data_IF_374707271159
#
_entry.id   IF_374707271159
#
_cell.length_a   1.000
_cell.length_b   1.000
_cell.length_c   1.000
_cell.angle_alpha   90.00
_cell.angle_beta   90.00
_cell.angle_gamma   90.00
#
_symmetry.space_group_name_H-M   'P 1'
#
loop_
_entity.id
_entity.type
_entity.pdbx_description
1 polymer ?
#
# COMPACT_ATOMS: atom_id res chain seq x y z
N UNK A 1 8.93 -5.22 -8.33
CA UNK A 1 8.20 -5.47 -9.59
C UNK A 1 8.49 -6.93 -10.17
N UNK A 2 7.86 -7.49 -11.27
CA UNK A 2 8.60 -8.49 -11.72
C UNK A 2 7.46 -9.04 -12.56
N UNK A 3 7.77 -9.79 -13.75
CA UNK A 3 6.89 -9.98 -15.00
C UNK A 3 6.65 -11.31 -14.43
N UNK A 4 5.03 -11.93 -14.51
CA UNK A 4 4.84 -12.88 -14.56
C UNK A 4 4.52 -13.39 -16.36
N UNK A 5 4.81 -15.07 -16.20
CA UNK A 5 4.43 -15.69 -17.37
C UNK A 5 2.84 -15.49 -17.88
N UNK A 6 1.91 -16.10 -18.87
CA UNK A 6 0.88 -16.05 -19.34
C UNK A 6 0.11 -17.42 -18.00
N UNK A 7 -0.96 -17.65 -17.38
CA UNK A 7 -1.47 -18.23 -16.78
C UNK A 7 -3.03 -18.26 -16.47
N UNK A 8 -3.78 -19.43 -17.37
CA UNK A 8 -5.15 -19.36 -17.93
C UNK A 8 -5.80 -19.47 -16.53
N UNK A 9 -5.38 -19.36 -15.06
CA UNK A 9 -5.75 -20.24 -14.07
C UNK A 9 -5.96 -19.01 -13.15
N UNK A 10 -6.62 -18.97 -11.97
CA UNK A 10 -6.28 -18.13 -10.90
C UNK A 10 -5.12 -18.82 -9.89
N UNK A 11 -4.41 -18.12 -9.33
CA UNK A 11 -3.74 -18.30 -8.51
C UNK A 11 -2.99 -17.87 -7.32
N UNK A 12 -2.13 -18.47 -6.47
CA UNK A 12 -1.84 -18.27 -5.06
C UNK A 12 -0.43 -17.32 -5.18
N UNK A 13 -0.32 -15.96 -4.57
CA UNK A 13 0.88 -15.53 -4.19
C UNK A 13 1.21 -15.77 -2.43
N UNK A 14 2.39 -16.31 -2.14
CA UNK A 14 2.33 -16.69 -1.25
C UNK A 14 3.90 -16.20 -0.73
N UNK A 15 4.07 -15.40 0.31
CA UNK A 15 5.28 -14.50 1.14
C UNK A 15 5.87 -14.11 2.44
N UNK A 16 6.65 -13.62 2.68
CA UNK A 16 6.77 -13.32 4.03
C UNK A 16 7.32 -11.87 3.78
N UNK A 17 6.13 -10.77 4.44
CA UNK A 17 6.16 -9.42 3.90
C UNK A 17 6.23 -8.65 5.19
N UNK A 18 7.30 -7.96 5.59
CA UNK A 18 7.39 -7.03 6.57
C UNK A 18 7.41 -5.53 6.27
N UNK A 19 6.22 -5.50 6.78
CA UNK A 19 5.03 -4.86 7.69
C UNK A 19 3.66 -5.22 6.64
N UNK A 20 3.31 -4.22 6.23
CA UNK A 20 2.37 -4.21 5.46
C UNK A 20 2.73 -4.45 3.94
N UNK A 21 1.79 -5.32 3.38
CA UNK A 21 2.30 -5.56 1.65
C UNK A 21 0.98 -5.31 0.78
N UNK A 22 0.84 -4.54 -0.29
CA UNK A 22 -0.24 -3.94 -1.15
C UNK A 22 0.36 -4.58 -2.54
N UNK A 23 -0.63 -5.23 -2.81
CA UNK A 23 -0.48 -5.98 -4.42
C UNK A 23 -1.26 -5.63 -5.63
N UNK A 24 -0.07 -5.16 -6.46
CA UNK A 24 -0.79 -5.05 -7.81
C UNK A 24 -0.61 -5.68 -9.06
N UNK A 25 -1.75 -5.64 -9.86
CA UNK A 25 -1.33 -6.81 -11.22
C UNK A 25 -1.90 -5.71 -11.93
N UNK A 26 -0.58 -5.33 -13.26
CA UNK A 26 -1.27 -4.48 -14.09
C UNK A 26 -1.54 -3.21 -13.53
N UNK A 27 -1.08 -2.38 -12.43
CA UNK A 27 -1.19 -1.19 -11.73
C UNK A 27 -2.43 -1.33 -11.40
N UNK A 28 -3.34 -2.34 -10.90
CA UNK A 28 -4.66 -2.87 -10.56
C UNK A 28 -4.42 -3.40 -9.18
N UNK A 29 -5.31 -2.59 -8.61
CA UNK A 29 -5.04 -3.05 -6.93
C UNK A 29 -5.51 -4.17 -6.76
N UNK A 30 -4.82 -5.66 -6.03
CA UNK A 30 -5.40 -6.84 -5.77
C UNK A 30 -6.11 -6.87 -4.73
N UNK A 31 -4.82 -6.48 -3.61
CA UNK A 31 -5.49 -7.13 -2.23
C UNK A 31 -3.98 -6.91 -1.27
N UNK A 32 -4.31 -7.12 -0.16
CA UNK A 32 -3.16 -6.64 0.97
C UNK A 32 -2.48 -7.84 1.30
N UNK A 33 -1.14 -7.66 2.02
CA UNK A 33 -0.95 -8.81 2.81
C UNK A 33 -0.39 -8.21 4.14
N UNK A 34 -1.06 -8.60 5.57
CA UNK A 34 -1.18 -7.60 6.52
C UNK A 34 -0.46 -8.49 8.03
N UNK A 35 0.82 -8.29 8.10
CA UNK A 35 1.81 -9.17 9.33
C UNK A 35 1.68 -9.28 10.74
N UNK A 36 0.36 -8.29 11.31
CA UNK A 36 -0.30 -7.78 12.12
C UNK A 36 -1.08 -9.28 12.11
N UNK A 37 -2.06 -9.56 11.00
CA UNK A 37 -3.15 -10.20 10.68
C UNK A 37 -2.75 -11.77 10.73
N UNK A 38 -0.77 -12.35 10.65
CA UNK A 38 -0.58 -13.28 10.22
C UNK A 38 -1.18 -13.48 8.72
N UNK A 39 -1.43 -12.64 7.74
CA UNK A 39 -1.08 -12.81 6.39
C UNK A 39 -0.07 -13.64 5.80
N UNK A 40 -0.28 -14.56 4.93
CA UNK A 40 1.20 -14.23 4.10
C UNK A 40 0.95 -14.88 2.96
N UNK A 41 -0.36 -14.85 2.07
CA UNK A 41 -0.90 -15.51 0.80
C UNK A 41 -2.08 -14.50 0.70
N UNK A 42 -2.57 -14.06 -0.85
CA UNK A 42 -3.35 -14.04 -1.69
C UNK A 42 -3.44 -14.20 -2.56
N UNK A 43 -4.83 -14.31 -3.01
CA UNK A 43 -5.55 -14.61 -4.47
C UNK A 43 -5.34 -13.67 -5.05
N UNK A 44 -4.67 -14.59 -6.53
CA UNK A 44 -4.07 -14.00 -7.69
C UNK A 44 -5.00 -13.92 -8.94
N UNK A 45 -5.92 -13.20 -10.11
CA UNK A 45 -6.75 -13.50 -11.01
C UNK A 45 -6.13 -14.12 -11.89
N UNK A 46 -6.54 -14.98 -12.63
CA UNK A 46 -5.82 -15.28 -14.60
C UNK A 46 -5.41 -14.56 -15.12
N UNK A 47 -4.02 -14.75 -15.53
CA UNK A 47 -3.35 -13.60 -16.03
C UNK A 47 -3.10 -14.53 -17.67
N UNK A 48 -3.67 -14.41 -18.48
CA UNK A 48 -3.58 -14.96 -20.11
C UNK A 48 -2.90 -14.59 -20.76
N UNK A 49 -2.25 -13.77 -20.57
CA UNK A 49 -1.45 -12.50 -21.53
C UNK A 49 0.05 -12.77 -20.67
N UNK A 50 0.28 -13.24 -19.45
CA UNK A 50 0.89 -12.92 -18.44
C UNK A 50 0.65 -11.60 -17.72
N UNK A 51 1.87 -10.56 -17.15
CA UNK A 51 1.35 -9.24 -15.74
C UNK A 51 2.66 -8.98 -15.07
N UNK A 52 2.24 -7.85 -15.20
CA UNK A 52 3.44 -7.21 -14.12
C UNK A 52 2.99 -7.02 -12.68
N UNK A 53 3.34 -7.87 -11.91
CA UNK A 53 3.64 -8.07 -10.60
C UNK A 53 4.13 -6.79 -9.77
N UNK A 54 3.57 -6.07 -9.19
CA UNK A 54 3.90 -4.80 -8.14
C UNK A 54 3.29 -5.02 -6.64
N UNK A 55 4.68 -5.88 -5.99
CA UNK A 55 4.27 -5.13 -4.13
C UNK A 55 5.18 -4.23 -3.77
N UNK A 56 4.08 -3.31 -3.30
CA UNK A 56 4.69 -2.21 -2.16
C UNK A 56 4.74 -2.73 -0.88
N UNK A 57 5.86 -2.60 -0.42
CA UNK A 57 6.14 -3.09 0.88
C UNK A 57 6.42 -2.34 1.76
N UNK A 58 5.62 -1.61 3.14
CA UNK A 58 6.28 -0.74 3.88
C UNK A 58 6.28 -1.19 5.32
N UNK A 59 7.63 -0.94 5.42
CA UNK A 59 8.14 -1.47 6.88
C UNK A 59 7.88 0.08 8.15
N UNK A 60 6.81 -0.77 8.84
CA UNK A 60 6.04 0.06 10.12
C UNK A 60 6.82 0.17 10.97
N UNK A 61 8.26 1.01 11.00
CA UNK A 61 8.99 1.25 12.22
C UNK A 61 9.76 -0.11 12.44
N UNK A 62 10.60 0.62 12.99
CA UNK A 62 11.64 -0.92 13.81
C UNK A 62 11.64 -1.39 14.99
N UNK A 63 11.67 -2.80 15.67
CA UNK A 63 11.53 -2.76 16.86
C UNK A 63 12.86 -2.25 17.73
N UNK A 64 12.90 -1.45 18.64
CA UNK A 64 13.75 -0.92 19.23
C UNK A 64 14.21 -1.62 20.42
N UNK A 65 13.41 -2.71 20.91
CA UNK A 65 13.55 -3.82 22.50
C UNK A 65 13.46 -4.95 22.11
N UNK A 66 14.04 -5.65 22.87
CA UNK A 66 13.94 -7.24 23.29
C UNK A 66 14.13 -7.97 22.31
N UNK A 67 14.20 -9.35 22.31
CA UNK A 67 14.73 -10.63 21.64
C UNK A 67 14.47 -10.28 20.10
N UNK A 68 13.37 -9.04 19.74
CA UNK A 68 13.06 -9.38 17.89
C UNK A 68 13.37 -8.13 17.10
N UNK A 69 14.70 -7.18 18.28
CA UNK A 69 15.25 -6.31 17.53
C UNK A 69 16.10 -6.56 15.97
N UNK A 70 16.62 -7.64 15.93
CA UNK A 70 16.57 -7.97 14.60
C UNK A 70 15.76 -8.19 13.16
N UNK A 71 14.61 -7.56 13.30
CA UNK A 71 13.39 -7.81 12.52
C UNK A 71 14.24 -6.79 10.97
N UNK A 72 13.83 -7.84 10.41
CA UNK A 72 14.28 -7.29 8.88
C UNK A 72 13.02 -6.88 8.29
N UNK A 73 12.68 -5.38 7.23
CA UNK A 73 12.02 -5.33 6.27
C UNK A 73 11.71 -5.32 5.10
N UNK A 74 10.59 -5.33 4.68
CA UNK A 74 10.85 -5.50 3.58
C UNK A 74 10.22 -7.14 3.06
N UNK A 75 10.54 -7.38 1.70
CA UNK A 75 10.04 -9.00 1.47
C UNK A 75 11.45 -9.79 2.28
N UNK A 76 10.95 -10.60 3.22
CA UNK A 76 11.82 -11.44 3.68
C UNK A 76 11.76 -12.95 3.48
N UNK A 77 12.62 -13.40 2.60
CA UNK A 77 12.66 -14.59 1.88
C UNK A 77 11.57 -15.01 0.58
N UNK A 78 11.65 -16.23 0.88
CA UNK A 78 11.11 -16.34 -0.97
C UNK A 78 9.85 -15.84 -1.23
N UNK A 79 9.40 -15.45 -2.41
CA UNK A 79 8.13 -14.94 -3.02
C UNK A 79 7.43 -16.61 -3.59
N UNK A 80 6.30 -16.79 -3.69
CA UNK A 80 5.94 -18.06 -4.52
C UNK A 80 4.82 -17.77 -4.93
N UNK A 81 4.46 -18.16 -6.26
CA UNK A 81 3.06 -18.14 -6.93
C UNK A 81 3.28 -19.71 -7.39
N UNK A 82 1.46 -19.79 -6.90
CA UNK A 82 1.26 -21.49 -7.10
C UNK A 82 -0.31 -21.69 -7.83
N UNK A 83 -0.33 -22.15 -8.93
CA UNK A 83 -1.45 -22.51 -9.66
C UNK A 83 -1.98 -23.96 -9.91
N UNK A 84 -2.69 -24.25 -9.83
CA UNK A 84 -2.74 -26.01 -10.35
C UNK A 84 -3.40 -25.90 -11.53
N UNK A 85 -3.10 -27.12 -12.26
CA UNK A 85 -2.71 -27.73 -13.47
C UNK A 85 -3.22 -28.84 -13.82
N UNK A 86 -3.52 -29.24 -14.66
CA UNK A 86 -3.99 -30.38 -14.51
C UNK A 86 -3.25 -32.22 -14.84
N UNK A 87 -1.93 -31.34 -14.57
CA UNK A 87 -0.74 -32.38 -14.17
C UNK A 87 -0.29 -32.45 -13.04
N UNK A 88 -1.47 -31.39 -12.38
CA UNK A 88 -0.51 -31.02 -10.73
C UNK A 88 -0.22 -29.62 -10.53
N UNK A 89 -0.14 -29.63 -9.06
CA UNK A 89 0.18 -28.48 -8.68
C UNK A 89 1.85 -27.35 -9.34
N UNK A 90 1.80 -26.17 -9.96
CA UNK A 90 2.91 -25.95 -10.30
C UNK A 90 3.14 -24.21 -9.40
N UNK A 91 4.44 -24.37 -9.09
CA UNK A 91 4.95 -23.39 -8.12
C UNK A 91 5.85 -22.51 -8.84
N UNK A 92 5.55 -21.24 -9.25
CA UNK A 92 6.57 -20.21 -10.27
C UNK A 92 7.36 -19.52 -8.91
N UNK A 93 8.67 -19.44 -8.53
CA UNK A 93 9.72 -18.71 -7.51
C UNK A 93 10.05 -17.38 -8.67
N UNK A 94 9.62 -16.46 -8.58
CA UNK A 94 9.76 -15.02 -9.83
C UNK A 94 11.27 -14.62 -8.79
N UNK A 95 12.78 -14.26 -9.48
CA UNK A 95 14.06 -13.88 -9.55
C UNK A 95 14.39 -13.14 -10.09
N UNK A 96 13.87 -12.76 -10.68
CA UNK A 96 14.10 -11.36 -12.02
C UNK A 96 13.35 -9.73 -11.37
N UNK A 97 13.56 -9.64 -9.89
CA UNK A 97 12.84 -8.39 -9.36
C UNK A 97 13.43 -7.12 -9.99
N UNK A 98 12.69 -6.67 -9.97
CA UNK A 98 13.40 -4.83 -10.22
C UNK A 98 13.11 -4.30 -9.22
N UNK A 99 13.53 -3.49 -8.06
CA UNK A 99 13.57 -2.59 -6.89
C UNK A 99 13.55 -1.50 -6.83
N UNK A 100 12.82 -1.10 -6.44
CA UNK A 100 12.57 0.69 -6.27
C UNK A 100 12.42 0.63 -4.97
N UNK A 101 13.29 1.55 -4.03
CA UNK A 101 13.01 2.37 -2.78
C UNK A 101 12.36 3.58 -3.06
N UNK A 102 11.58 3.75 -2.38
CA UNK A 102 10.88 5.13 -3.07
C UNK A 102 10.87 6.10 -1.21
N UNK A 103 11.75 7.17 -2.04
CA UNK A 103 12.39 7.97 -1.69
C UNK A 103 11.14 8.60 -0.43
N UNK A 104 11.57 8.45 1.22
CA UNK A 104 10.60 9.41 2.05
C UNK A 104 10.94 11.00 1.84
N UNK A 105 10.90 11.91 0.85
CA UNK A 105 10.58 13.20 0.38
C UNK A 105 9.65 13.52 0.42
N UNK A 106 9.47 14.56 1.38
CA UNK A 106 7.92 15.40 1.68
C UNK A 106 7.64 15.88 0.26
N UNK A 107 8.60 16.93 0.14
CA UNK A 107 8.77 18.04 -1.37
C UNK A 107 8.57 17.24 -2.35
N UNK A 108 9.21 15.72 -2.95
CA UNK A 108 8.97 15.14 -3.98
C UNK A 108 7.56 14.21 -3.76
N UNK A 109 7.32 14.11 -2.59
CA UNK A 109 5.46 13.29 -2.56
C UNK A 109 4.47 14.67 -2.71
N UNK A 110 4.93 15.61 -2.02
CA UNK A 110 4.06 16.75 -2.58
C UNK A 110 4.04 17.23 -3.46
N UNK A 111 4.80 16.98 -4.56
CA UNK A 111 4.85 17.26 -6.22
C UNK A 111 4.34 16.41 -7.02
N UNK A 112 4.38 15.17 -6.12
CA UNK A 112 3.84 14.04 -7.11
C UNK A 112 2.19 13.91 -6.95
N UNK A 113 1.07 14.35 -5.51
CA UNK A 113 0.06 14.79 -5.23
C UNK A 113 -0.33 15.96 -5.58
N UNK A 114 0.49 16.70 -6.46
CA UNK A 114 0.68 18.50 -6.84
C UNK A 114 0.36 17.54 -8.15
N UNK A 115 0.28 16.52 -8.86
CA UNK A 115 0.91 16.28 -10.00
C UNK A 115 -0.45 17.02 -11.15
N UNK A 116 -1.41 17.75 -10.80
CA UNK A 116 -1.80 18.92 -11.95
C UNK A 116 -1.41 19.93 -10.53
N UNK A 117 -0.55 20.98 -10.63
CA UNK A 117 -1.02 22.19 -9.95
C UNK A 117 -2.41 22.98 -9.74
N UNK A 118 -2.83 22.22 -8.82
CA UNK A 118 -4.32 23.19 -8.72
C UNK A 118 -4.11 24.68 -8.06
N UNK A 119 -4.56 25.57 -9.37
CA UNK A 119 -4.58 26.86 -8.74
C UNK A 119 -4.95 27.71 -7.57
N UNK A 120 -4.38 27.97 -6.82
CA UNK A 120 -4.51 28.65 -5.66
C UNK A 120 -5.94 28.78 -5.49
N UNK A 121 -6.69 29.11 -6.27
CA UNK A 121 -8.31 29.43 -6.32
C UNK A 121 -8.98 27.93 -6.36
N UNK A 122 -8.78 27.03 -6.97
CA UNK A 122 -9.08 25.68 -7.03
C UNK A 122 -8.99 25.31 -5.09
N UNK A 123 -7.73 25.06 -5.01
CA UNK A 123 -7.16 25.02 -3.52
C UNK A 123 -8.31 25.64 -2.54
N UNK A 124 -8.78 27.23 -2.73
CA UNK A 124 -9.66 27.57 -1.55
C UNK A 124 -11.05 27.13 -2.24
N UNK A 125 -11.59 27.04 -3.10
CA UNK A 125 -12.88 26.80 -3.58
C UNK A 125 -13.28 25.05 -2.53
N UNK A 126 -12.23 24.03 -2.85
CA UNK A 126 -12.13 23.08 -2.52
C UNK A 126 -12.11 23.28 -0.81
N UNK A 127 -11.29 23.91 -0.21
CA UNK A 127 -11.28 24.39 1.42
C UNK A 127 -12.61 25.13 1.79
N UNK A 128 -13.14 25.87 1.17
CA UNK A 128 -14.50 26.29 1.42
C UNK A 128 -15.74 25.39 1.11
N UNK A 129 -15.52 24.47 0.20
CA UNK A 129 -16.62 23.14 -0.03
C UNK A 129 -16.30 22.52 1.74
N UNK A 130 -15.02 21.70 1.90
CA UNK A 130 -14.67 21.28 3.01
C UNK A 130 -15.09 21.84 4.37
N UNK A 131 -15.49 23.28 4.10
CA UNK A 131 -16.07 23.81 5.33
C UNK A 131 -17.36 23.71 5.84
N UNK A 132 -18.18 23.96 4.53
CA UNK A 132 -19.84 23.92 4.37
C UNK A 132 -20.41 22.30 4.73
N UNK A 133 -19.32 21.28 4.85
CA UNK A 133 -19.86 19.96 4.81
C UNK A 133 -18.97 19.24 6.20
N UNK A 134 -19.18 19.82 7.78
CA UNK A 134 -18.23 19.62 8.47
C UNK A 134 -17.99 18.20 9.23
N UNK A 135 -18.28 16.80 8.06
CA UNK A 135 -17.87 15.69 8.65
C UNK A 135 -17.42 15.45 7.49
N UNK A 136 -15.95 15.20 7.41
CA UNK A 136 -15.42 13.85 6.67
C UNK A 136 -15.46 12.58 7.23
N UNK A 137 -16.10 11.85 6.71
CA UNK A 137 -16.25 10.53 6.72
C UNK A 137 -15.58 9.72 6.19
N UNK A 138 -14.32 9.71 7.21
CA UNK A 138 -13.25 8.93 7.14
C UNK A 138 -14.23 7.54 6.97
N UNK A 139 -14.17 6.62 6.34
CA UNK A 139 -14.81 5.32 6.31
C UNK A 139 -13.16 5.13 6.75
N UNK A 140 -12.89 5.01 7.72
CA UNK A 140 -11.39 4.20 9.07
C UNK A 140 -11.25 2.63 8.18
N UNK A 141 -12.45 1.93 7.93
CA UNK A 141 -12.27 0.86 7.47
C UNK A 141 -12.46 0.40 5.95
N UNK A 142 -12.54 1.18 5.09
CA UNK A 142 -12.37 1.33 4.08
C UNK A 142 -10.77 0.67 3.35
N UNK A 143 -11.09 0.26 1.69
CA UNK A 143 -9.38 -0.15 1.35
C UNK A 143 -8.36 0.90 2.20
N UNK A 144 -7.82 0.53 3.53
CA UNK A 144 -6.08 0.66 3.73
C UNK A 144 -5.56 1.25 2.76
N UNK A 145 -5.53 2.32 1.84
CA UNK A 145 -3.68 2.66 0.89
C UNK A 145 -2.76 3.43 1.30
N UNK A 146 -2.11 3.31 2.08
CA UNK A 146 -0.82 4.20 2.22
C UNK A 146 -0.78 5.34 1.20
N UNK A 147 -0.89 6.22 1.79
CA UNK A 147 -0.71 7.77 1.24
C UNK A 147 -0.84 8.42 2.31
N UNK A 148 -0.52 9.90 1.22
CA UNK A 148 -0.21 11.19 2.07
C UNK A 148 -2.05 11.80 1.86
N UNK A 149 -2.35 12.56 3.30
CA UNK A 149 -3.52 13.15 3.29
C UNK A 149 -3.55 14.21 3.99
N UNK A 150 -3.52 15.18 3.39
CA UNK A 150 -4.09 16.53 3.77
C UNK A 150 -5.05 17.39 4.37
N UNK A 151 -5.49 17.59 4.58
CA UNK A 151 -6.62 18.49 5.80
C UNK A 151 -6.38 20.29 6.27
N UNK A 152 -7.74 20.61 6.32
CA UNK A 152 -7.35 21.89 6.84
C UNK A 152 -8.60 22.21 7.48
N UNK A 153 -8.15 22.97 8.43
CA UNK A 153 -9.15 22.78 9.79
C UNK A 153 -9.18 24.67 10.40
N UNK A 154 -9.99 25.15 10.73
CA UNK A 154 -9.71 26.68 11.12
C UNK A 154 -9.79 26.52 12.43
N UNK A 155 -8.89 27.15 13.69
CA UNK A 155 -9.11 27.05 14.42
C UNK A 155 -9.63 28.84 14.81
N UNK A 156 -10.82 28.73 15.95
CA UNK A 156 -11.35 30.09 16.08
C UNK A 156 -11.13 30.87 17.38
N UNK A 157 -9.98 29.70 18.12
CA UNK A 157 -9.59 30.12 19.65
C UNK A 157 -7.92 29.72 19.58
N UNK A 158 -7.19 30.48 19.86
CA UNK A 158 -5.71 30.00 19.73
C UNK A 158 -5.54 29.79 21.52
N UNK A 159 -4.89 28.33 21.37
CA UNK A 159 -5.16 27.70 22.44
C UNK A 159 -4.24 26.34 22.31
N UNK A 160 -3.86 25.28 23.29
CA UNK A 160 -3.75 23.79 23.12
C UNK A 160 -4.53 23.29 22.46
N UNK A 161 -3.91 22.66 21.07
CA UNK A 161 -4.95 21.88 20.07
C UNK A 161 -4.46 20.61 20.09
N UNK A 162 -4.96 19.11 19.94
CA UNK A 162 -4.65 18.37 20.37
C UNK A 162 -5.37 17.62 18.96
N UNK A 163 -4.78 16.76 18.26
CA UNK A 163 -5.41 15.92 16.95
C UNK A 163 -5.19 14.48 17.72
N UNK A 164 -7.24 14.22 17.45
CA UNK A 164 -7.31 12.49 17.62
C UNK A 164 -7.07 11.66 16.53
N UNK A 165 -6.19 10.68 16.52
CA UNK A 165 -5.87 10.36 15.48
C UNK A 165 -5.78 8.75 15.87
N UNK A 166 -7.35 8.69 16.82
CA UNK A 166 -7.51 7.03 16.80
C UNK A 166 -8.36 6.19 15.64
N UNK A 167 -8.66 6.75 15.13
CA UNK A 167 -9.38 6.72 13.30
C UNK A 167 -8.52 6.72 12.46
N UNK A 168 -7.54 6.71 12.65
CA UNK A 168 -5.86 6.84 11.52
C UNK A 168 -5.70 5.53 11.65
N UNK A 169 -5.64 4.78 12.76
CA UNK A 169 -5.37 2.99 13.03
C UNK A 169 -4.19 3.67 13.91
#
# INVERSE_FOLDING_TARGET
VVSLPANDKPSTLTGEFHDFAQVYLENKYIGKIDRVKNEKSLDLPAMPNGGKLTIVVEGMGRINFGRAIKDYKGIVGNVTITSQSPYGEITLKPTAWAQLAIPDDYQNAVKALSGKSMADAELEEVVAKAHSDAVIKIDPWGERKAGYYRGFFNINKVGDTFINMEAFG
#
